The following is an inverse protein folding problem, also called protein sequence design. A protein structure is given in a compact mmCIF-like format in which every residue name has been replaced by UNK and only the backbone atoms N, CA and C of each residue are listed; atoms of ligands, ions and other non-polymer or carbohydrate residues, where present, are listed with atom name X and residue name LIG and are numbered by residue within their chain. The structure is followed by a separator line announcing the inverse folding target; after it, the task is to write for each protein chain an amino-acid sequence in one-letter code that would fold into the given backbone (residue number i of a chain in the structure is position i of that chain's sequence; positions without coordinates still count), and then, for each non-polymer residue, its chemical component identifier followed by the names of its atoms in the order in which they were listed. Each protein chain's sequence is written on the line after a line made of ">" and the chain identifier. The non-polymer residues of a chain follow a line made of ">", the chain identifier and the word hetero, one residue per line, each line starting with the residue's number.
data_IF_456995018751
#
_entry.id   IF_456995018751
#
_cell.length_a   1.000
_cell.length_b   1.000
_cell.length_c   1.000
_cell.angle_alpha   90.00
_cell.angle_beta   90.00
_cell.angle_gamma   90.00
#
_symmetry.space_group_name_H-M   'P 1'
#
loop_
_entity.id
_entity.type
_entity.pdbx_description
1 polymer ?
#
# COMPACT_ATOMS: atom_id res chain seq x y z
N UNK A 1 -7.31 -0.78 -3.41
CA UNK A 1 -8.72 -1.29 -3.79
C UNK A 1 -8.91 -2.63 -3.96
N UNK A 2 -8.36 -3.10 -4.83
CA UNK A 2 -7.77 -4.22 -5.78
C UNK A 2 -7.44 -5.35 -5.20
N UNK A 3 -6.37 -5.23 -4.11
CA UNK A 3 -6.16 -6.45 -3.35
C UNK A 3 -7.77 -6.83 -2.25
N UNK A 4 -8.24 -5.91 -1.49
CA UNK A 4 -8.84 -6.17 -0.44
C UNK A 4 -10.33 -6.65 -1.14
N UNK A 5 -10.71 -6.74 -2.44
CA UNK A 5 -11.66 -6.64 -3.24
C UNK A 5 -11.80 -7.86 -3.68
N UNK A 6 -10.62 -8.16 -4.02
CA UNK A 6 -10.55 -9.99 -4.91
C UNK A 6 -11.50 -11.05 -4.28
N UNK A 7 -11.26 -11.39 -2.83
CA UNK A 7 -11.56 -12.53 -1.78
C UNK A 7 -13.34 -12.60 -1.93
N UNK A 8 -13.71 -10.95 -1.57
CA UNK A 8 -15.10 -10.95 -0.93
C UNK A 8 -15.99 -11.03 -2.53
N UNK A 9 -15.20 -10.63 -3.52
CA UNK A 9 -16.20 -10.65 -4.57
C UNK A 9 -16.42 -12.07 -4.99
N UNK A 10 -15.10 -12.96 -4.79
CA UNK A 10 -14.93 -14.40 -5.64
C UNK A 10 -15.81 -15.14 -4.76
N UNK A 11 -16.11 -14.56 -3.40
CA UNK A 11 -16.84 -15.29 -2.61
C UNK A 11 -18.33 -14.80 -2.86
N UNK A 12 -18.99 -13.92 -3.19
CA UNK A 12 -20.03 -13.19 -3.58
C UNK A 12 -20.52 -12.89 -2.63
N UNK A 13 -19.40 -12.39 -1.21
CA UNK A 13 -19.86 -11.59 -0.40
C UNK A 13 -19.54 -10.11 -0.48
N UNK A 14 -21.31 -9.58 -0.93
CA UNK A 14 -20.72 -8.08 -0.96
C UNK A 14 -21.22 -6.98 0.21
N UNK A 15 -21.52 -7.53 1.33
CA UNK A 15 -21.46 -7.09 2.27
C UNK A 15 -19.89 -6.88 3.15
N UNK A 16 -19.03 -7.55 2.84
CA UNK A 16 -17.74 -7.58 3.35
C UNK A 16 -17.12 -6.54 1.87
N UNK A 17 -17.44 -6.81 0.83
CA UNK A 17 -16.91 -5.84 0.04
C UNK A 17 -17.13 -4.19 0.14
N UNK A 18 -18.40 -4.14 0.59
CA UNK A 18 -18.89 -2.62 0.95
C UNK A 18 -18.24 -2.14 2.02
N UNK A 19 -17.83 -3.19 3.14
CA UNK A 19 -17.70 -2.80 4.16
C UNK A 19 -16.89 -2.14 4.17
N UNK A 20 -15.68 -3.05 3.17
CA UNK A 20 -14.05 -2.50 2.97
C UNK A 20 -14.20 -1.21 2.03
N UNK A 21 -14.74 -1.30 1.15
CA UNK A 21 -14.99 0.45 0.54
C UNK A 21 -15.46 1.48 1.58
N UNK A 22 -16.36 1.18 2.78
CA UNK A 22 -16.84 2.57 3.34
C UNK A 22 -15.44 2.61 4.16
N UNK A 23 -14.98 1.70 4.83
CA UNK A 23 -13.42 2.30 5.86
C UNK A 23 -12.13 2.97 5.04
N UNK A 24 -12.36 2.28 4.00
CA UNK A 24 -10.88 3.10 3.14
C UNK A 24 -11.30 4.33 2.43
N UNK A 25 -12.58 4.61 1.94
CA UNK A 25 -13.27 5.53 1.00
C UNK A 25 -13.62 6.82 1.95
N UNK A 26 -14.38 6.67 2.97
CA UNK A 26 -14.99 7.10 3.69
C UNK A 26 -14.62 7.64 5.44
N UNK A 27 -13.23 7.47 5.86
CA UNK A 27 -12.37 8.19 6.16
C UNK A 27 -12.22 9.41 6.16
N UNK A 28 -12.17 9.71 7.76
CA UNK A 28 -11.60 11.30 7.56
C UNK A 28 -10.15 11.15 7.92
N UNK A 29 -9.40 10.19 8.23
CA UNK A 29 -7.88 9.72 8.74
C UNK A 29 -7.45 9.48 7.23
N UNK A 30 -8.24 9.00 6.40
CA UNK A 30 -7.45 7.74 5.39
C UNK A 30 -7.63 8.69 4.27
N UNK A 31 -6.60 9.30 3.35
CA UNK A 31 -6.77 9.63 1.51
C UNK A 31 -6.82 8.71 0.79
N UNK A 32 -7.65 8.04 0.38
CA UNK A 32 -7.14 7.39 -1.26
C UNK A 32 -6.60 8.10 -1.94
N UNK A 33 -5.28 7.46 -2.86
CA UNK A 33 -4.96 7.95 -4.07
C UNK A 33 -5.28 7.27 -5.09
N UNK A 34 -5.28 7.82 -6.27
CA UNK A 34 -5.83 7.64 -7.81
C UNK A 34 -4.07 6.89 -8.40
N UNK A 35 -4.15 6.18 -9.22
CA UNK A 35 -3.11 5.82 -9.98
C UNK A 35 -2.70 6.82 -10.92
N UNK A 36 -1.50 7.53 -10.90
CA UNK A 36 -1.61 8.50 -11.90
C UNK A 36 -0.42 7.86 -12.60
N UNK A 37 0.03 8.75 -13.84
CA UNK A 37 0.68 8.58 -14.95
C UNK A 37 2.27 8.13 -14.38
N UNK A 38 1.96 9.75 -13.30
CA UNK A 38 3.46 9.52 -12.46
C UNK A 38 3.62 8.56 -11.38
N UNK A 39 2.65 8.24 -10.47
CA UNK A 39 2.77 7.17 -9.90
C UNK A 39 3.32 5.79 -10.43
N UNK A 40 2.21 5.60 -11.64
CA UNK A 40 3.30 4.48 -12.43
C UNK A 40 4.61 4.16 -13.21
N UNK A 41 4.95 5.55 -13.42
CA UNK A 41 6.35 5.36 -14.25
C UNK A 41 6.82 5.05 -12.71
N UNK A 42 7.06 5.70 -11.55
CA UNK A 42 7.59 5.57 -10.13
C UNK A 42 7.83 4.62 -9.81
N UNK A 43 6.81 3.79 -9.68
CA UNK A 43 6.60 1.99 -9.41
C UNK A 43 7.04 1.24 -10.70
N UNK A 44 7.29 1.86 -11.73
CA UNK A 44 8.43 1.16 -12.70
C UNK A 44 9.63 0.94 -12.42
N UNK A 45 10.39 2.10 -11.85
CA UNK A 45 11.92 2.41 -11.26
C UNK A 45 11.72 1.86 -10.64
N UNK A 46 10.71 2.16 -9.40
CA UNK A 46 11.27 1.26 -8.23
C UNK A 46 11.44 -0.56 -8.34
N UNK A 47 10.40 -1.00 -9.21
CA UNK A 47 10.17 -2.60 -9.81
C UNK A 47 11.65 -2.98 -10.23
N UNK A 48 12.06 -2.05 -10.92
CA UNK A 48 13.48 -2.30 -11.65
C UNK A 48 14.33 -2.09 -10.98
N UNK A 49 14.80 -1.64 -10.08
CA UNK A 49 15.78 -1.32 -9.17
C UNK A 49 15.68 -2.02 -8.06
N UNK A 50 14.34 -2.72 -7.41
CA UNK A 50 14.17 -3.41 -6.55
C UNK A 50 14.03 -4.84 -6.62
N UNK A 51 13.40 -5.44 -7.39
CA UNK A 51 12.29 -6.49 -8.37
C UNK A 51 11.36 -6.27 -7.03
N UNK A 52 10.78 -5.60 -6.23
CA UNK A 52 9.46 -5.54 -5.10
C UNK A 52 7.97 -6.20 -6.82
N UNK A 53 7.08 -6.54 -5.81
CA UNK A 53 6.04 -6.54 -6.85
C UNK A 53 5.20 -5.85 -7.37
N UNK A 54 4.49 -5.79 -8.16
CA UNK A 54 3.72 -4.58 -9.02
C UNK A 54 2.86 -4.03 -7.80
N UNK A 55 2.22 -4.74 -7.13
CA UNK A 55 1.42 -3.91 -5.88
C UNK A 55 2.05 -2.84 -4.93
N UNK A 56 3.38 -3.87 -4.61
CA UNK A 56 3.81 -2.75 -3.42
C UNK A 56 5.42 -1.90 -4.11
N UNK A 57 5.13 -2.01 -5.49
CA UNK A 57 6.02 -0.66 -6.08
C UNK A 57 5.19 0.16 -6.65
N UNK A 58 3.94 0.21 -6.61
CA UNK A 58 2.96 1.20 -6.54
C UNK A 58 2.39 1.63 -5.12
N UNK A 59 2.09 0.96 -4.23
CA UNK A 59 1.93 1.43 -3.23
C UNK A 59 3.35 2.26 -2.59
N UNK A 60 3.85 2.05 -2.41
CA UNK A 60 6.29 2.84 -2.71
C UNK A 60 6.13 4.03 -3.33
N UNK A 61 5.90 4.03 -4.69
CA UNK A 61 5.22 5.22 -5.27
C UNK A 61 4.74 6.14 -5.13
N UNK A 62 3.58 5.88 -4.53
CA UNK A 62 2.35 6.26 -4.31
C UNK A 62 2.54 7.38 -3.34
N UNK A 63 3.08 6.59 -1.81
CA UNK A 63 3.47 7.36 -0.66
C UNK A 63 4.95 8.02 -1.13
N UNK A 64 5.94 8.01 -2.14
CA UNK A 64 6.91 8.74 -2.20
C UNK A 64 6.27 10.04 -3.40
N UNK A 65 5.28 9.91 -3.78
CA UNK A 65 5.03 11.22 -4.87
C UNK A 65 4.50 11.98 -3.96
N UNK A 66 3.18 11.43 -2.67
CA UNK A 66 2.56 12.16 -2.20
C UNK A 66 3.18 12.47 -1.11
N UNK A 67 4.15 12.84 -0.98
CA UNK A 67 5.59 12.97 0.09
C UNK A 67 5.45 12.81 1.35
N UNK A 68 5.07 11.25 1.53
CA UNK A 68 4.90 10.77 2.95
C UNK A 68 6.15 10.34 3.46
N UNK A 69 5.91 10.54 4.99
CA UNK A 69 7.12 10.90 5.88
C UNK A 69 7.83 9.21 6.28
N UNK A 70 6.88 8.55 5.88
CA UNK A 70 6.54 6.84 5.91
C UNK A 70 6.17 6.13 5.89
N UNK A 71 6.89 4.57 5.27
CA UNK A 71 5.89 3.76 4.82
C UNK A 71 5.43 2.79 5.38
N UNK A 72 4.31 2.73 6.30
CA UNK A 72 4.07 1.29 7.54
C UNK A 72 3.81 -0.24 6.17
N UNK A 73 3.99 -1.23 6.68
CA UNK A 73 3.92 -2.22 6.44
C UNK A 73 4.68 -3.48 6.78
N UNK A 74 3.76 -4.53 7.08
CA UNK A 74 3.70 -5.67 7.50
C UNK A 74 5.56 -6.53 7.02
N UNK A 75 5.58 -6.20 5.54
CA UNK A 75 6.48 -6.61 4.56
C UNK A 75 7.93 -6.11 4.99
N UNK A 76 8.73 -6.93 5.84
CA UNK A 76 10.43 -6.62 6.69
C UNK A 76 11.27 -6.34 4.76
N UNK A 77 10.81 -6.99 3.94
CA UNK A 77 11.67 -6.77 2.24
C UNK A 77 11.45 -5.54 1.83
N UNK A 78 10.31 -5.05 2.13
CA UNK A 78 10.39 -3.38 1.55
C UNK A 78 11.41 -2.66 2.13
N UNK A 79 12.31 -2.85 3.69
CA UNK A 79 13.14 -1.86 4.17
C UNK A 79 14.16 -1.95 3.31
N UNK A 80 14.41 -3.05 2.57
CA UNK A 80 15.47 -2.66 1.25
C UNK A 80 15.12 -0.90 0.61
N UNK A 81 14.25 -0.82 -0.16
CA UNK A 81 14.61 0.77 -0.33
C UNK A 81 15.19 1.94 0.26
N UNK A 82 15.37 2.58 -0.66
CA UNK A 82 16.04 3.94 0.39
C UNK A 82 15.28 5.19 -0.30
N UNK A 83 13.88 5.04 -0.74
CA UNK A 83 13.48 6.28 -1.51
C UNK A 83 12.55 6.68 -0.04
N UNK A 84 12.26 5.87 0.95
CA UNK A 84 11.13 6.16 1.91
C UNK A 84 11.52 6.13 3.35
N UNK A 85 11.12 6.30 4.47
CA UNK A 85 11.89 5.32 5.31
C UNK A 85 10.72 4.35 5.93
N UNK A 86 11.00 2.81 5.97
CA UNK A 86 9.69 2.19 6.10
C UNK A 86 10.19 2.14 7.46
N UNK A 87 8.60 1.68 7.94
CA UNK A 87 8.43 1.17 9.66
C UNK A 87 7.88 -0.63 9.22
N UNK A 88 7.72 -1.13 10.16
CA UNK A 88 7.25 -2.18 10.33
C UNK A 88 7.28 -2.58 11.62
N UNK A 89 5.36 -3.09 11.43
CA UNK A 89 4.77 -2.99 12.81
C UNK A 89 4.96 -3.48 13.67
N UNK A 90 5.93 -4.89 13.71
CA UNK A 90 6.74 -5.77 14.19
C UNK A 90 7.57 -4.86 15.02
N UNK A 91 8.05 -4.36 14.89
CA UNK A 91 9.55 -2.90 15.42
C UNK A 91 8.76 -2.39 16.59
N UNK A 92 7.30 -1.93 16.98
CA UNK A 92 6.28 -1.28 17.47
C UNK A 92 5.72 -2.17 18.61
N UNK A 93 5.80 -3.34 18.41
CA UNK A 93 4.90 -4.27 19.22
C UNK A 93 6.17 -4.42 20.65
N UNK A 94 5.08 -4.33 21.89
CA UNK A 94 5.59 -5.02 23.37
C UNK A 94 6.41 -6.29 22.95
N UNK A 95 7.34 -6.58 23.26
CA UNK A 95 8.11 -8.05 23.68
C UNK A 95 7.22 -8.66 24.38
N UNK A 96 6.44 -9.84 23.94
CA UNK A 96 5.59 -11.00 24.49
C UNK A 96 6.50 -12.24 25.32
#
# INVERSE_FOLDING_TARGET
>A
MLEVLVLPLREGNKKLAEKYKTILLSSSDLETCEITNAISERAATIRAKYGFKTPDSIQLATAIVRKADYFLTNDTALKQTKEIKVIVLEDYLPDS
#
